data_IF_347802347894
#
_entry.id   IF_347802347894
#
_cell.length_a   1.000
_cell.length_b   1.000
_cell.length_c   1.000
_cell.angle_alpha   90.00
_cell.angle_beta   90.00
_cell.angle_gamma   90.00
#
_symmetry.space_group_name_H-M   'P 1'
#
loop_
_entity.id
_entity.type
_entity.pdbx_description
1 polymer ?
#
# COMPACT_ATOMS: atom_id res chain seq x y z
N UNK A 1 4.97 -16.56 4.96
CA UNK A 1 4.22 -15.10 4.87
C UNK A 1 3.15 -14.75 3.69
N UNK A 2 1.97 -14.37 4.57
CA UNK A 2 1.07 -13.82 2.95
C UNK A 2 0.83 -12.61 2.73
N UNK A 3 0.97 -12.34 1.64
CA UNK A 3 1.07 -10.37 0.95
C UNK A 3 0.06 -10.35 0.46
N UNK A 4 -0.86 -9.28 0.45
CA UNK A 4 -1.63 -8.64 -0.19
C UNK A 4 -1.11 -7.89 -0.92
N UNK A 5 -1.65 -7.37 -2.24
CA UNK A 5 -1.83 -6.69 -3.13
C UNK A 5 -3.07 -5.45 -3.48
N UNK A 6 -3.05 -4.30 -3.40
CA UNK A 6 -4.46 -3.59 -3.49
C UNK A 6 -4.09 -2.01 -4.17
N UNK A 7 -5.22 -1.87 -5.23
CA UNK A 7 -4.73 -0.29 -5.43
C UNK A 7 -5.94 -0.09 -6.18
N UNK A 8 -6.02 1.28 -6.43
CA UNK A 8 -7.58 2.21 -6.73
C UNK A 8 -8.35 1.58 -6.50
N UNK A 9 -8.36 2.36 -4.92
CA UNK A 9 -9.34 1.94 -4.20
C UNK A 9 -10.65 2.85 -4.24
N UNK A 10 -9.74 4.25 -4.09
CA UNK A 10 -10.95 5.44 -4.96
C UNK A 10 -12.07 6.17 -3.39
N UNK A 11 -11.68 5.42 -2.09
CA UNK A 11 -12.44 5.98 -1.06
C UNK A 11 -13.67 4.66 -1.24
N UNK A 12 -13.18 3.91 -1.52
CA UNK A 12 -14.29 2.64 -2.00
C UNK A 12 -14.54 1.67 -0.43
N UNK A 13 -14.74 2.23 0.60
CA UNK A 13 -15.06 1.93 2.16
C UNK A 13 -15.56 0.34 2.20
N UNK A 14 -16.66 0.28 1.22
CA UNK A 14 -17.64 -1.28 1.46
C UNK A 14 -16.41 -2.25 0.89
N UNK A 15 -15.81 -2.33 0.11
CA UNK A 15 -14.95 -3.23 -0.68
C UNK A 15 -13.38 -3.11 0.34
N UNK A 16 -13.16 -2.21 0.85
CA UNK A 16 -11.91 -1.98 1.93
C UNK A 16 -12.61 -2.42 3.18
N UNK A 17 -13.24 -2.22 4.00
CA UNK A 17 -13.79 -3.27 5.25
C UNK A 17 -13.72 -4.70 4.38
N UNK A 18 -14.23 -5.13 3.58
CA UNK A 18 -14.62 -6.44 2.74
C UNK A 18 -13.16 -7.13 2.40
N UNK A 19 -12.20 -6.30 2.06
CA UNK A 19 -10.55 -6.93 2.21
C UNK A 19 -10.42 -6.90 4.08
N UNK A 20 -10.18 -5.86 4.62
CA UNK A 20 -9.74 -6.12 5.91
C UNK A 20 -10.22 -7.13 6.63
N UNK A 21 -11.14 -7.28 6.67
CA UNK A 21 -11.96 -8.76 7.23
C UNK A 21 -11.72 -9.64 7.00
N UNK A 22 -11.47 -9.93 5.20
CA UNK A 22 -10.67 -11.48 5.03
C UNK A 22 -8.84 -11.27 5.03
N UNK A 23 -8.53 -10.39 4.82
CA UNK A 23 -7.27 -10.18 5.16
C UNK A 23 -6.78 -10.77 6.85
N UNK A 24 -7.59 -10.21 7.91
CA UNK A 24 -7.65 -10.52 8.95
C UNK A 24 -7.69 -11.81 9.16
N UNK A 25 -9.06 -12.72 8.43
CA UNK A 25 -9.23 -13.80 8.58
C UNK A 25 -8.22 -14.91 8.27
N UNK A 26 -7.45 -14.31 7.16
CA UNK A 26 -6.08 -15.45 6.19
C UNK A 26 -4.59 -15.08 7.00
N UNK A 27 -4.89 -14.23 7.79
CA UNK A 27 -3.86 -13.74 9.25
C UNK A 27 -2.51 -13.40 7.44
N UNK A 28 -3.22 -12.40 6.70
CA UNK A 28 -2.47 -11.70 5.80
C UNK A 28 -1.11 -11.13 6.95
N UNK A 29 0.49 -11.07 6.78
CA UNK A 29 1.13 -10.22 7.33
C UNK A 29 1.81 -8.79 6.32
N UNK A 30 1.42 -8.99 5.17
CA UNK A 30 1.65 -7.31 4.27
C UNK A 30 0.97 -7.24 3.91
N UNK A 31 0.91 -5.80 3.20
CA UNK A 31 -0.08 -4.91 2.61
C UNK A 31 0.47 -4.63 1.85
N UNK A 32 0.52 -4.72 0.69
CA UNK A 32 1.08 -3.89 -0.48
C UNK A 32 -0.07 -2.71 -1.17
N UNK A 33 0.05 -1.11 -0.67
CA UNK A 33 -1.17 -0.32 -1.39
C UNK A 33 -0.50 0.44 -2.79
N UNK A 34 -0.95 -0.11 -4.06
CA UNK A 34 -0.15 0.60 -4.99
C UNK A 34 -0.72 2.20 -5.49
N UNK A 35 -1.21 2.69 -4.79
CA UNK A 35 -1.76 3.96 -4.62
C UNK A 35 -3.26 4.41 -4.63
N UNK A 36 -3.49 5.67 -5.25
CA UNK A 36 -5.26 5.81 -5.46
C UNK A 36 -5.75 5.33 -4.46
N UNK A 37 -5.84 5.75 -3.07
CA UNK A 37 -6.69 6.10 -1.60
C UNK A 37 -7.41 6.86 -1.82
N UNK A 38 -6.90 7.93 -3.18
CA UNK A 38 -7.82 9.36 -2.55
C UNK A 38 -8.16 10.20 -1.44
N UNK A 39 -8.77 10.05 -0.62
CA UNK A 39 -9.05 10.83 0.99
C UNK A 39 -8.05 10.37 2.05
N UNK A 40 -6.76 11.20 2.57
CA UNK A 40 -6.42 10.79 3.75
C UNK A 40 -7.04 10.49 4.72
N UNK A 41 -8.43 10.46 4.69
CA UNK A 41 -9.24 10.10 5.89
C UNK A 41 -9.12 8.66 5.89
N UNK A 42 -9.19 7.95 4.45
CA UNK A 42 -9.34 6.39 4.23
C UNK A 42 -8.23 5.61 5.36
N UNK A 43 -7.11 6.59 4.37
CA UNK A 43 -5.84 5.77 5.39
C UNK A 43 -5.90 5.84 6.83
N UNK A 44 -6.18 7.00 7.84
CA UNK A 44 -6.39 7.62 8.73
C UNK A 44 -7.25 6.63 9.20
N UNK A 45 -8.31 7.01 9.03
CA UNK A 45 -9.63 5.66 9.81
C UNK A 45 -9.88 4.42 9.94
N UNK A 46 -9.72 4.19 8.49
CA UNK A 46 -10.22 2.46 7.74
C UNK A 46 -8.97 1.25 7.71
N UNK A 47 -8.07 2.23 6.47
CA UNK A 47 -6.90 1.37 6.62
C UNK A 47 -5.71 1.02 7.28
N UNK A 48 -5.59 2.15 8.02
CA UNK A 48 -4.07 1.81 9.39
C UNK A 48 -4.40 1.18 10.67
N UNK A 49 -5.91 1.63 11.08
CA UNK A 49 -6.28 0.89 11.98
C UNK A 49 -7.05 -0.19 11.74
N UNK A 50 -7.72 -0.29 10.89
CA UNK A 50 -7.88 -2.05 10.34
C UNK A 50 -7.28 -3.38 9.48
N UNK A 51 -5.68 -2.85 9.65
CA UNK A 51 -4.69 -4.03 9.02
C UNK A 51 -3.40 -4.09 10.20
N UNK A 52 -3.84 -4.93 10.65
CA UNK A 52 -2.47 -4.88 12.25
C UNK A 52 -0.92 -5.66 11.54
N UNK A 53 -1.10 -6.10 10.26
CA UNK A 53 0.68 -5.82 9.70
C UNK A 53 1.25 -4.87 8.98
N UNK A 54 2.14 -4.91 8.24
CA UNK A 54 2.97 -3.86 8.07
C UNK A 54 2.37 -3.51 6.34
N UNK A 55 1.81 -2.07 6.60
CA UNK A 55 1.35 -1.40 5.60
C UNK A 55 2.60 -0.97 4.38
N UNK A 56 2.56 -1.20 3.25
CA UNK A 56 3.84 -0.58 1.95
C UNK A 56 2.60 0.52 0.77
N UNK A 57 3.02 1.91 1.20
CA UNK A 57 2.28 2.84 0.10
C UNK A 57 3.11 3.15 -0.70
N UNK A 58 2.84 3.73 -2.01
CA UNK A 58 3.06 4.55 -3.08
C UNK A 58 2.00 5.15 -3.30
N UNK A 59 2.41 6.26 -3.69
CA UNK A 59 1.18 7.45 -4.61
C UNK A 59 0.82 6.69 -5.73
N UNK A 60 -0.36 7.08 -5.96
CA UNK A 60 -1.21 7.03 -7.23
C UNK A 60 -1.43 8.20 -7.86
N UNK A 61 -2.09 8.48 -9.68
CA UNK A 61 -2.18 9.57 -9.89
C UNK A 61 -2.94 10.39 -9.15
N UNK A 62 -4.11 9.91 -8.04
CA UNK A 62 -4.76 11.06 -7.58
C UNK A 62 -4.41 10.48 -5.77
N UNK A 63 -3.88 11.91 -5.41
CA UNK A 63 -3.11 11.56 -3.73
C UNK A 63 -2.93 13.12 -3.37
N UNK A 64 -3.93 13.19 -2.00
CA UNK A 64 -3.27 14.51 -1.43
C UNK A 64 -1.69 13.90 -0.86
N UNK A 65 -0.77 13.88 -1.33
CA UNK A 65 0.23 13.45 -0.94
C UNK A 65 0.92 14.50 -0.13
N UNK A 66 0.77 15.57 0.02
CA UNK A 66 1.18 16.17 1.65
C UNK A 66 0.85 15.48 2.80
N UNK A 67 -0.67 15.17 2.95
CA UNK A 67 -1.92 15.35 3.75
C UNK A 67 -1.74 13.46 4.09
N UNK A 68 -1.34 12.66 2.98
CA UNK A 68 -1.09 11.06 2.92
C UNK A 68 0.04 10.95 4.03
N UNK A 69 1.54 12.01 3.09
CA UNK A 69 2.53 11.32 3.77
C UNK A 69 2.47 11.53 5.02
N UNK A 70 1.80 12.58 5.76
CA UNK A 70 1.77 12.93 7.18
C UNK A 70 0.81 12.30 8.06
N UNK A 71 0.08 11.52 7.70
CA UNK A 71 -0.74 10.98 8.25
C UNK A 71 -0.25 9.14 8.32
N UNK A 72 0.21 8.62 6.97
CA UNK A 72 1.27 7.67 6.90
C UNK A 72 2.56 7.30 7.95
N UNK A 73 3.13 8.82 8.79
CA UNK A 73 4.39 9.13 9.61
C UNK A 73 3.56 9.01 10.96
N UNK A 74 1.76 8.87 11.54
CA UNK A 74 1.51 8.24 12.49
C UNK A 74 1.51 7.07 12.88
N UNK A 75 2.07 6.17 11.99
CA UNK A 75 1.82 4.97 12.44
C UNK A 75 2.84 3.79 11.63
N UNK A 76 3.20 3.37 12.87
CA UNK A 76 4.54 2.41 13.34
C UNK A 76 4.61 1.79 12.15
N UNK A 77 3.58 0.98 11.79
CA UNK A 77 3.27 -0.26 10.76
C UNK A 77 3.09 0.09 9.72
N UNK A 78 3.34 1.02 9.05
CA UNK A 78 3.03 1.58 7.68
C UNK A 78 4.32 2.50 7.17
N UNK A 79 4.57 2.25 6.15
CA UNK A 79 5.79 2.80 5.42
C UNK A 79 5.35 3.63 4.10
N UNK A 80 4.73 4.77 3.24
CA UNK A 80 4.94 5.39 2.43
C UNK A 80 5.95 5.19 1.62
N UNK A 81 6.42 5.41 0.83
CA UNK A 81 7.18 5.43 -0.33
C UNK A 81 7.63 6.45 -1.32
N UNK A 82 6.66 7.32 -1.52
CA UNK A 82 6.50 8.17 -2.34
C UNK A 82 6.14 7.71 -2.94
N UNK A 83 6.59 7.62 -4.90
CA UNK A 83 6.47 7.31 -6.06
C UNK A 83 6.91 5.95 -6.42
N UNK A 84 8.42 5.55 -5.93
CA UNK A 84 8.61 4.19 -5.97
C UNK A 84 9.34 3.37 -5.16
N UNK A 85 9.24 2.47 -4.16
CA UNK A 85 9.60 1.42 -3.29
C UNK A 85 10.72 0.61 -3.73
N UNK A 86 11.48 0.27 -3.16
CA UNK A 86 12.31 -0.50 -3.62
C UNK A 86 12.87 -1.47 -2.01
N UNK A 87 12.51 -2.57 -1.68
CA UNK A 87 12.70 -2.98 -0.02
C UNK A 87 13.22 -4.50 -0.64
N UNK A 88 13.41 -5.08 0.47
CA UNK A 88 13.69 -6.98 0.55
C UNK A 88 12.91 -7.31 1.44
N UNK A 89 11.86 -8.57 1.40
CA UNK A 89 11.60 -9.28 2.07
C UNK A 89 12.13 -10.72 2.17
N UNK A 90 12.40 -11.46 2.79
CA UNK A 90 12.79 -12.69 2.43
C UNK A 90 13.69 -13.35 1.81
N UNK A 91 14.45 -12.45 1.77
CA UNK A 91 15.61 -12.27 0.36
C UNK A 91 15.52 -12.19 -0.45
N UNK A 92 14.39 -11.30 -1.30
CA UNK A 92 13.50 -11.37 -2.58
C UNK A 92 13.84 -9.92 -2.33
N UNK A 93 13.90 -9.06 -3.46
CA UNK A 93 13.98 -7.75 -3.65
C UNK A 93 12.46 -7.79 -4.14
N UNK A 94 11.66 -6.32 -3.89
CA UNK A 94 10.86 -6.17 -4.04
C UNK A 94 10.73 -4.63 -4.82
N UNK A 95 10.01 -4.47 -5.77
CA UNK A 95 9.75 -2.86 -6.26
C UNK A 95 8.53 -2.73 -6.28
N UNK A 96 7.93 -1.53 -5.88
CA UNK A 96 6.46 -1.00 -5.80
C UNK A 96 5.72 0.21 -6.24
N UNK A 97 5.29 0.65 -7.71
CA UNK A 97 5.32 1.80 -8.74
C UNK A 97 3.98 1.57 -8.47
N UNK A 98 2.97 2.54 -8.50
CA UNK A 98 1.46 2.87 -9.41
C UNK A 98 1.85 2.70 -10.64
N UNK A 99 2.71 2.88 -11.39
CA UNK A 99 2.88 3.28 -13.21
C UNK A 99 3.31 1.96 -13.89
N UNK A 100 2.40 1.43 -14.98
CA UNK A 100 2.24 0.06 -15.26
C UNK A 100 4.12 -0.12 -16.04
N UNK A 101 4.62 1.40 -16.98
CA UNK A 101 5.61 1.56 -17.57
C UNK A 101 7.02 1.48 -17.14
N UNK A 102 6.96 2.00 -16.03
CA UNK A 102 7.71 1.92 -14.55
C UNK A 102 7.88 0.68 -14.16
N UNK A 103 7.23 0.17 -13.81
CA UNK A 103 7.35 -1.63 -13.52
C UNK A 103 7.82 -2.30 -14.64
N UNK A 104 6.99 -2.10 -15.40
CA UNK A 104 7.78 -3.26 -16.69
C UNK A 104 9.02 -2.88 -16.90
N UNK A 105 9.96 -1.68 -16.87
CA UNK A 105 10.92 -1.58 -16.62
C UNK A 105 12.08 -1.97 -15.97
N UNK A 106 11.35 -1.71 -14.48
CA UNK A 106 12.23 -2.09 -13.33
C UNK A 106 11.91 -3.84 -13.58
N UNK A 107 11.20 -4.51 -14.22
CA UNK A 107 10.98 -5.92 -14.57
C UNK A 107 11.77 -6.55 -15.28
N UNK A 108 12.37 -5.47 -16.17
CA UNK A 108 13.53 -5.60 -17.57
C UNK A 108 14.74 -6.09 -16.63
N UNK A 109 15.03 -5.48 -15.61
CA UNK A 109 16.44 -5.08 -15.08
C UNK A 109 17.07 -6.14 -14.14
N UNK A 110 16.00 -7.11 -14.20
CA UNK A 110 16.55 -8.35 -13.43
C UNK A 110 17.50 -8.54 -11.96
N UNK A 111 16.85 -7.31 -11.31
CA UNK A 111 17.29 -6.46 -9.97
C UNK A 111 16.16 -7.61 -8.83
#
# INVERSE_FOLDING_TARGET
MLISIISDMHDNLVNLEKFLAWAKANKVEQLFVLGDICAPATLKEILAPGFSGKIHIVYGNVADRENEMKVAQNFSHLIHYGDLAEFEIDRRKIALTHYPNIAKELAQTAK
#
